data_IF_216512592674
#
_entry.id   IF_216512592674
#
_cell.length_a   1.000
_cell.length_b   1.000
_cell.length_c   1.000
_cell.angle_alpha   90.00
_cell.angle_beta   90.00
_cell.angle_gamma   90.00
#
_symmetry.space_group_name_H-M   'P 1'
#
loop_
_entity.id
_entity.type
_entity.pdbx_description
1 polymer ?
#
# COMPACT_ATOMS: atom_id res chain seq x y z
N UNK A 1 -13.35 -17.22 -0.22
CA UNK A 1 -14.76 -18.11 0.34
C UNK A 1 -14.10 -19.10 1.57
N UNK A 2 -13.63 -19.41 1.61
CA UNK A 2 -13.87 -20.15 2.50
C UNK A 2 -13.75 -19.94 3.94
N UNK A 3 -12.60 -19.00 4.26
CA UNK A 3 -12.78 -18.01 5.49
C UNK A 3 -13.59 -17.22 5.90
N UNK A 4 -14.89 -16.47 4.73
CA UNK A 4 -15.66 -16.04 4.82
C UNK A 4 -17.11 -16.81 5.12
N UNK A 5 -16.79 -18.49 4.82
CA UNK A 5 -18.11 -18.85 5.70
C UNK A 5 -17.40 -19.70 7.02
N UNK A 6 -16.53 -19.27 6.86
CA UNK A 6 -16.27 -20.08 8.11
C UNK A 6 -16.36 -18.87 9.36
N UNK A 7 -16.37 -17.51 9.23
CA UNK A 7 -17.06 -16.18 9.58
C UNK A 7 -18.21 -16.41 10.30
N UNK A 8 -18.98 -16.73 8.91
CA UNK A 8 -20.19 -16.94 8.84
C UNK A 8 -20.90 -17.99 9.61
N UNK A 9 -21.59 -17.53 10.92
CA UNK A 9 -21.88 -18.57 11.81
C UNK A 9 -23.63 -18.58 11.53
N UNK A 10 -24.42 -17.60 11.22
CA UNK A 10 -25.86 -17.73 11.12
C UNK A 10 -25.62 -17.38 9.80
N UNK A 11 -27.11 -18.08 9.54
CA UNK A 11 -27.84 -18.16 8.62
C UNK A 11 -28.26 -16.62 7.87
N UNK A 12 -28.66 -15.86 8.54
CA UNK A 12 -29.39 -14.72 8.44
C UNK A 12 -28.55 -13.70 8.65
N UNK A 13 -26.87 -14.16 8.46
CA UNK A 13 -26.01 -13.09 8.80
C UNK A 13 -26.14 -12.12 7.12
N UNK A 14 -26.16 -10.89 7.20
CA UNK A 14 -25.91 -10.43 6.12
C UNK A 14 -24.51 -10.14 5.73
N UNK A 15 -23.89 -10.52 4.40
CA UNK A 15 -22.91 -10.40 3.88
C UNK A 15 -22.63 -9.32 2.45
N UNK A 16 -21.72 -8.70 2.65
CA UNK A 16 -21.64 -7.32 1.34
C UNK A 16 -20.22 -7.43 1.05
N UNK A 17 -20.29 -7.59 -0.44
CA UNK A 17 -18.56 -7.88 -1.14
C UNK A 17 -18.27 -6.17 -1.99
N UNK A 18 -17.05 -5.99 -1.95
CA UNK A 18 -16.65 -4.66 -2.48
C UNK A 18 -17.94 -3.71 -1.70
N UNK A 19 -18.20 -3.50 -0.89
CA UNK A 19 -18.74 -2.86 -0.28
C UNK A 19 -17.95 -0.91 -0.06
N UNK A 20 -18.45 0.11 -0.75
CA UNK A 20 -17.98 1.32 -0.20
C UNK A 20 -18.24 1.52 1.12
N UNK A 21 -17.67 2.08 1.86
CA UNK A 21 -18.16 2.60 2.92
C UNK A 21 -17.46 3.94 3.18
N UNK A 22 -18.23 4.58 3.51
CA UNK A 22 -18.24 6.13 4.33
C UNK A 22 -17.77 6.93 5.08
N UNK A 23 -16.48 7.27 5.19
CA UNK A 23 -15.92 8.10 7.07
C UNK A 23 -15.98 9.48 6.21
N UNK A 24 -16.58 10.27 5.64
CA UNK A 24 -16.66 11.14 5.57
C UNK A 24 -17.03 12.67 6.42
N UNK A 25 -17.78 11.96 7.69
CA UNK A 25 -17.48 12.70 8.66
C UNK A 25 -16.61 12.83 9.58
N UNK A 26 -15.32 11.76 9.33
CA UNK A 26 -14.17 12.52 10.17
C UNK A 26 -13.41 12.74 9.26
N UNK A 27 -12.71 12.29 7.55
CA UNK A 27 -12.31 12.56 6.82
C UNK A 27 -12.52 12.96 5.72
N UNK A 28 -12.64 14.49 5.27
CA UNK A 28 -13.69 15.59 3.79
C UNK A 28 -13.33 14.88 3.13
N UNK A 29 -14.72 13.93 2.08
CA UNK A 29 -14.57 13.49 1.11
C UNK A 29 -13.89 11.89 1.44
N UNK A 30 -13.95 11.46 2.31
CA UNK A 30 -13.42 10.13 2.74
C UNK A 30 -13.94 8.86 2.29
N UNK A 31 -13.61 8.04 1.96
CA UNK A 31 -14.35 6.84 1.74
C UNK A 31 -13.38 5.76 1.05
N UNK A 32 -13.82 4.35 1.71
CA UNK A 32 -13.07 2.75 0.97
C UNK A 32 -14.17 1.80 0.48
N UNK A 33 -13.65 1.12 -0.10
CA UNK A 33 -13.80 0.34 -0.54
C UNK A 33 -13.55 -1.64 0.79
N UNK A 34 -15.01 -1.93 1.13
CA UNK A 34 -14.08 -3.34 2.28
C UNK A 34 -14.18 -4.39 0.96
N UNK A 35 -13.69 -5.13 1.17
CA UNK A 35 -13.58 -6.69 0.47
C UNK A 35 -14.79 -7.39 0.33
N UNK A 36 -15.23 -7.61 2.17
CA UNK A 36 -16.14 -8.18 2.80
C UNK A 36 -16.59 -7.74 3.98
N UNK A 37 -17.92 -7.35 3.77
CA UNK A 37 -18.13 -6.98 5.36
C UNK A 37 -19.44 -8.28 6.36
N UNK A 38 -19.50 -8.62 7.11
CA UNK A 38 -20.23 -9.71 7.35
C UNK A 38 -21.00 -8.90 8.88
N UNK A 39 -22.36 -9.06 8.78
CA UNK A 39 -23.17 -8.35 10.30
C UNK A 39 -23.76 -9.81 10.34
N UNK A 40 -23.58 -10.16 11.97
CA UNK A 40 -25.06 -11.33 12.33
C UNK A 40 -24.69 -10.51 13.81
N UNK A 41 -26.78 -10.69 13.84
CA UNK A 41 -27.03 -10.24 15.06
C UNK A 41 -26.13 -8.86 15.41
N UNK A 42 -25.77 -8.44 16.48
CA UNK A 42 -25.36 -7.24 16.77
C UNK A 42 -23.79 -7.15 16.74
N UNK A 43 -23.26 -7.95 15.71
CA UNK A 43 -21.57 -8.03 15.85
C UNK A 43 -21.35 -8.05 14.11
N UNK A 44 -19.92 -7.08 14.54
CA UNK A 44 -20.12 -6.71 12.50
C UNK A 44 -18.61 -7.12 12.26
N UNK A 45 -18.12 -8.04 10.81
CA UNK A 45 -16.75 -8.58 10.89
C UNK A 45 -16.59 -7.68 9.44
N UNK A 46 -15.29 -6.70 9.21
CA UNK A 46 -14.85 -6.09 8.23
C UNK A 46 -13.99 -6.92 7.87
N UNK A 47 -13.66 -7.13 6.69
CA UNK A 47 -12.38 -8.12 5.99
C UNK A 47 -11.75 -7.60 4.79
N UNK A 48 -10.58 -7.25 5.01
CA UNK A 48 -9.67 -7.11 3.71
C UNK A 48 -8.78 -8.06 3.46
N UNK A 49 -8.86 -8.23 1.76
CA UNK A 49 -8.21 -9.50 1.25
C UNK A 49 -6.94 -9.05 0.92
N UNK A 50 -5.68 -9.40 0.88
CA UNK A 50 -4.36 -9.36 0.53
C UNK A 50 -3.85 -10.05 -0.48
N UNK A 51 -3.32 -10.13 -1.47
CA UNK A 51 -3.11 -11.05 -1.81
C UNK A 51 -1.35 -11.05 -2.05
N UNK A 52 -0.51 -10.49 -1.69
CA UNK A 52 0.96 -9.94 -1.92
C UNK A 52 1.36 -11.02 -0.69
N UNK A 53 2.61 -11.41 -1.24
CA UNK A 53 3.43 -12.58 -0.21
C UNK A 53 4.70 -11.84 0.37
N UNK A 54 4.79 -10.21 0.00
CA UNK A 54 6.23 -9.87 0.83
C UNK A 54 6.32 -9.61 2.21
N UNK A 55 5.32 -8.57 2.60
CA UNK A 55 5.17 -8.25 4.22
C UNK A 55 3.63 -9.14 4.40
N UNK A 56 3.95 -9.56 5.68
CA UNK A 56 2.64 -9.74 6.66
C UNK A 56 2.36 -8.80 6.80
N UNK A 57 1.18 -8.56 7.15
CA UNK A 57 0.33 -7.09 7.68
C UNK A 57 -0.93 -7.52 9.06
N UNK A 58 -0.75 -6.98 9.94
CA UNK A 58 -1.66 -6.62 11.45
C UNK A 58 -2.89 -6.04 11.15
N UNK A 59 -3.86 -6.50 11.29
CA UNK A 59 -4.67 -6.24 11.53
C UNK A 59 -5.15 -5.08 13.19
N UNK A 60 -4.38 -5.36 13.60
CA UNK A 60 -4.08 -4.41 14.82
C UNK A 60 -3.65 -3.38 14.94
N UNK A 61 -4.73 -2.01 15.33
CA UNK A 61 -4.03 -0.54 15.07
C UNK A 61 -3.93 -0.45 13.60
N UNK A 62 -4.35 -0.74 12.95
CA UNK A 62 -4.24 -0.60 11.30
C UNK A 62 -5.10 0.66 11.27
N UNK A 63 -4.91 1.81 10.50
CA UNK A 63 -5.79 2.61 10.19
C UNK A 63 -6.58 2.40 9.31
N UNK A 64 -6.36 1.76 7.52
CA UNK A 64 -7.31 1.41 6.88
C UNK A 64 -7.80 0.40 7.40
N UNK A 65 -7.65 -0.50 8.08
CA UNK A 65 -8.90 -1.23 8.59
C UNK A 65 -9.98 -0.79 9.74
N UNK A 66 -8.98 0.36 10.71
CA UNK A 66 -10.09 1.00 11.79
C UNK A 66 -10.86 2.03 10.51
N UNK A 67 -10.47 2.58 9.52
CA UNK A 67 -11.23 3.52 8.87
C UNK A 67 -12.73 2.55 8.23
N UNK A 68 -12.14 1.31 7.60
CA UNK A 68 -13.48 0.74 7.46
C UNK A 68 -14.02 0.10 8.35
N UNK A 69 -13.59 0.09 9.28
CA UNK A 69 -14.38 -0.10 10.64
C UNK A 69 -15.23 1.10 10.78
N UNK A 70 -14.64 1.94 10.77
CA UNK A 70 -15.52 3.37 11.19
C UNK A 70 -16.43 3.69 9.84
N UNK A 71 -16.27 3.74 8.66
CA UNK A 71 -16.98 3.79 7.52
C UNK A 71 -18.31 2.87 7.49
N UNK A 72 -18.02 1.71 7.99
CA UNK A 72 -19.05 0.77 8.43
C UNK A 72 -20.02 0.55 9.02
N UNK A 73 -19.74 0.93 10.42
CA UNK A 73 -19.98 1.41 11.53
C UNK A 73 -21.27 2.80 11.65
N UNK A 74 -20.79 3.83 10.72
CA UNK A 74 -21.17 5.15 10.20
C UNK A 74 -22.39 4.85 9.48
N UNK A 75 -22.46 3.89 8.55
CA UNK A 75 -23.58 3.29 7.47
C UNK A 75 -24.66 2.65 7.58
N UNK A 76 -24.06 1.44 9.16
CA UNK A 76 -24.45 0.28 9.16
C UNK A 76 -25.31 0.13 11.32
N UNK A 77 -23.96 0.72 11.86
CA UNK A 77 -24.35 0.69 13.41
C UNK A 77 -25.34 1.05 13.86
N UNK A 78 -25.99 1.90 13.37
CA UNK A 78 -27.34 2.77 13.70
C UNK A 78 -28.47 1.19 13.53
N UNK A 79 -28.60 0.84 12.50
CA UNK A 79 -29.43 -0.27 11.50
C UNK A 79 -29.21 -1.54 12.67
N UNK A 80 -28.28 -2.24 13.12
CA UNK A 80 -27.74 -3.67 13.55
C UNK A 80 -27.37 -3.20 15.20
N UNK A 81 -27.41 -2.08 15.44
CA UNK A 81 -26.80 -1.85 17.17
C UNK A 81 -25.46 -2.56 17.19
N UNK A 82 -24.65 -2.35 16.87
CA UNK A 82 -23.48 -3.02 16.81
C UNK A 82 -22.34 -2.55 17.67
N UNK A 83 -22.08 -2.59 18.78
CA UNK A 83 -20.89 -2.83 20.17
C UNK A 83 -20.15 -3.16 19.78
N UNK A 84 -19.78 -4.36 18.64
CA UNK A 84 -17.83 -4.24 18.66
C UNK A 84 -18.17 -4.59 16.75
N UNK A 85 -16.70 -4.41 16.52
CA UNK A 85 -15.90 -4.65 15.09
C UNK A 85 -15.53 -5.63 15.51
N UNK A 86 -15.16 -6.44 14.30
CA UNK A 86 -13.74 -7.54 14.34
C UNK A 86 -13.56 -6.94 12.73
N UNK A 87 -11.89 -6.45 12.82
CA UNK A 87 -11.41 -6.24 11.04
C UNK A 87 -10.33 -6.91 11.35
N UNK A 88 -10.32 -7.62 10.09
CA UNK A 88 -9.36 -8.87 9.52
C UNK A 88 -8.67 -8.87 8.73
N UNK A 89 -7.60 -8.84 8.34
CA UNK A 89 -7.02 -8.87 7.41
C UNK A 89 -6.20 -9.98 7.00
N UNK A 90 -6.52 -10.56 5.44
CA UNK A 90 -6.68 -11.94 5.18
C UNK A 90 -5.52 -12.22 4.11
N UNK A 91 -4.27 -13.10 3.95
CA UNK A 91 -3.44 -12.93 3.31
C UNK A 91 -2.92 -14.46 3.19
N UNK A 92 -3.85 -15.38 2.09
CA UNK A 92 -3.77 -16.97 1.93
C UNK A 92 -2.34 -16.84 1.38
N UNK A 93 -1.74 -16.24 0.52
CA UNK A 93 -0.47 -16.39 0.20
C UNK A 93 0.90 -16.57 1.45
N UNK A 94 0.58 -15.88 2.28
CA UNK A 94 1.27 -15.83 3.38
C UNK A 94 1.07 -16.97 4.57
N UNK A 95 -0.15 -17.66 4.81
CA UNK A 95 -0.93 -18.10 5.21
C UNK A 95 -0.95 -17.03 6.73
N UNK A 96 -1.19 -16.09 6.80
CA UNK A 96 -1.66 -15.06 7.28
C UNK A 96 -3.06 -15.00 7.86
N UNK A 97 -4.06 -14.89 8.69
CA UNK A 97 -5.13 -14.16 9.21
C UNK A 97 -4.77 -13.42 10.64
N UNK A 98 -5.32 -12.51 10.57
CA UNK A 98 -4.81 -11.20 11.39
C UNK A 98 -6.75 -10.61 12.04
N UNK A 99 -7.18 -11.47 13.00
CA UNK A 99 -8.25 -10.79 13.49
C UNK A 99 -7.84 -9.52 14.70
N UNK A 100 -8.33 -8.56 14.63
CA UNK A 100 -8.90 -7.73 15.53
C UNK A 100 -9.70 -7.30 15.99
N UNK A 101 -10.27 -7.04 17.45
CA UNK A 101 -11.86 -6.76 17.70
C UNK A 101 -11.85 -5.25 18.55
N UNK A 102 -12.69 -4.42 18.05
CA UNK A 102 -12.62 -2.91 18.61
C UNK A 102 -14.16 -3.25 19.57
N UNK A 103 -14.24 -2.13 20.57
CA UNK A 103 -15.39 -1.33 20.69
C UNK A 103 -16.05 -0.55 19.79
N UNK A 104 -17.31 -0.52 19.26
CA UNK A 104 -18.22 0.59 18.64
C UNK A 104 -17.62 2.05 18.60
N UNK A 105 -17.69 2.45 20.52
CA UNK A 105 -17.89 3.53 20.94
C UNK A 105 -15.90 3.98 21.02
N UNK A 106 -14.95 2.91 21.17
CA UNK A 106 -13.41 3.50 21.54
C UNK A 106 -13.06 3.73 19.67
N UNK A 107 -13.77 2.82 18.70
CA UNK A 107 -13.47 3.55 17.27
C UNK A 107 -13.98 4.59 17.06
N UNK A 108 -15.20 4.86 17.60
CA UNK A 108 -15.87 6.39 17.10
C UNK A 108 -15.03 7.02 17.64
N UNK A 109 -14.77 7.02 18.94
CA UNK A 109 -13.72 8.11 20.05
C UNK A 109 -12.14 8.45 19.16
N UNK A 110 -12.09 7.31 18.49
CA UNK A 110 -10.40 7.50 17.62
C UNK A 110 -10.86 8.40 16.89
N UNK A 111 -12.01 7.93 15.78
CA UNK A 111 -12.31 8.68 14.64
C UNK A 111 -12.68 10.39 15.02
N UNK A 112 -13.19 10.83 15.92
CA UNK A 112 -13.39 12.03 16.92
C UNK A 112 -12.25 12.93 16.93
N UNK A 113 -11.68 12.10 17.78
CA UNK A 113 -10.44 12.61 18.84
C UNK A 113 -9.23 12.69 18.11
N UNK A 114 -8.49 11.41 17.31
CA UNK A 114 -7.60 11.57 15.93
C UNK A 114 -7.85 11.83 14.64
N UNK A 115 -8.56 11.08 14.44
CA UNK A 115 -8.98 10.97 12.62
C UNK A 115 -9.13 12.65 12.47
N UNK A 116 -10.17 12.81 12.60
CA UNK A 116 -11.35 14.17 12.27
C UNK A 116 -9.80 15.15 12.66
N UNK A 117 -9.45 15.58 13.58
CA UNK A 117 -8.35 16.86 13.77
C UNK A 117 -6.97 16.50 12.59
N UNK A 118 -6.74 15.61 12.73
CA UNK A 118 -5.57 14.94 11.89
C UNK A 118 -5.99 15.41 10.41
N UNK A 119 -7.04 14.26 9.77
CA UNK A 119 -7.55 14.77 8.60
C UNK A 119 -8.06 16.54 8.02
N UNK A 120 -8.07 17.26 9.21
CA UNK A 120 -8.85 18.62 8.86
C UNK A 120 -7.33 19.39 8.74
N UNK A 121 -6.20 19.30 9.38
CA UNK A 121 -5.02 19.54 9.22
C UNK A 121 -3.90 19.20 7.82
N UNK A 122 -4.56 18.21 7.28
CA UNK A 122 -3.97 17.41 6.27
C UNK A 122 -4.49 17.67 5.07
N UNK A 123 -5.94 18.28 5.03
CA UNK A 123 -6.80 19.11 4.44
C UNK A 123 -6.55 20.50 3.80
N UNK A 124 -6.11 21.19 4.82
CA UNK A 124 -5.42 22.11 4.64
C UNK A 124 -3.90 22.55 4.62
N UNK A 125 -3.30 21.29 3.84
CA UNK A 125 -1.73 21.32 4.11
C UNK A 125 -0.83 22.08 5.20
N UNK A 126 -1.50 21.66 6.45
CA UNK A 126 -1.03 22.12 7.82
C UNK A 126 -0.46 20.87 8.25
N UNK A 127 0.63 21.02 9.17
CA UNK A 127 1.41 19.30 9.73
C UNK A 127 2.78 19.46 9.21
N UNK A 128 3.71 18.62 10.06
CA UNK A 128 5.07 18.43 9.91
C UNK A 128 5.26 17.22 8.80
N UNK A 129 6.15 17.47 8.15
CA UNK A 129 6.40 16.08 7.09
C UNK A 129 7.60 15.91 7.94
N UNK A 130 7.65 14.24 8.42
CA UNK A 130 8.77 12.81 8.41
C UNK A 130 8.50 12.02 7.48
N UNK A 131 9.90 11.14 7.40
CA UNK A 131 10.42 10.94 6.65
C UNK A 131 10.78 9.27 7.20
N UNK A 132 9.85 8.43 6.57
CA UNK A 132 9.75 6.83 7.03
C UNK A 132 9.21 6.47 6.11
N UNK A 133 8.72 4.72 6.87
CA UNK A 133 8.55 3.72 5.50
C UNK A 133 7.47 4.06 4.83
N UNK A 134 6.61 4.98 5.18
CA UNK A 134 5.23 5.37 4.41
C UNK A 134 5.65 6.09 3.05
N UNK A 135 6.76 6.48 3.11
CA UNK A 135 7.65 7.38 2.16
C UNK A 135 7.96 6.30 0.70
N UNK A 136 7.67 5.11 0.69
CA UNK A 136 7.93 4.18 -0.46
C UNK A 136 6.31 4.35 -1.38
N UNK A 137 5.34 4.87 -0.45
CA UNK A 137 4.05 4.50 -1.67
C UNK A 137 3.79 6.20 -1.49
N UNK A 138 4.50 7.05 -1.01
CA UNK A 138 4.01 8.44 -1.35
C UNK A 138 4.51 9.14 -2.15
N UNK A 139 3.66 9.51 -3.33
CA UNK A 139 3.55 10.31 -4.37
C UNK A 139 4.38 11.57 -4.43
N UNK A 140 4.85 12.08 -3.46
CA UNK A 140 5.82 13.38 -3.39
C UNK A 140 6.75 13.09 -2.72
N UNK A 141 7.46 11.64 -2.99
CA UNK A 141 8.51 11.10 -2.15
C UNK A 141 9.82 11.60 -3.29
N UNK A 142 9.95 12.06 -4.68
CA UNK A 142 10.46 12.53 -5.74
C UNK A 142 10.80 14.21 -5.29
N UNK A 143 10.18 15.06 -4.58
CA UNK A 143 9.96 16.35 -4.47
C UNK A 143 9.97 16.50 -3.10
N UNK A 144 10.02 15.86 -1.88
CA UNK A 144 10.13 15.65 -0.49
C UNK A 144 11.33 16.39 -0.27
N UNK A 145 11.27 17.28 0.53
CA UNK A 145 12.35 18.16 1.30
C UNK A 145 13.11 16.86 2.46
N UNK A 146 11.84 16.56 2.97
CA UNK A 146 12.42 16.10 4.61
C UNK A 146 12.72 14.69 4.03
N UNK A 147 12.11 13.62 3.23
CA UNK A 147 12.87 12.68 2.71
C UNK A 147 14.42 13.13 2.02
N UNK A 148 14.62 13.84 1.45
CA UNK A 148 15.79 14.39 0.80
C UNK A 148 16.97 14.47 1.78
N UNK A 149 16.82 15.59 2.83
CA UNK A 149 17.59 15.66 4.57
C UNK A 149 17.37 14.13 4.95
N UNK A 150 16.31 13.17 5.61
CA UNK A 150 16.92 11.99 5.78
C UNK A 150 18.00 11.37 5.03
N UNK A 151 17.85 11.13 3.46
CA UNK A 151 18.67 10.64 2.71
C UNK A 151 20.05 10.82 3.05
N UNK A 152 20.21 12.24 2.76
CA UNK A 152 21.66 13.23 3.07
C UNK A 152 22.18 13.06 4.05
N UNK A 153 21.32 12.31 5.51
CA UNK A 153 21.77 12.43 7.10
C UNK A 153 22.45 11.17 6.78
N UNK A 154 22.20 10.30 6.00
CA UNK A 154 22.60 8.97 5.99
C UNK A 154 23.92 8.98 5.04
N UNK A 155 23.78 9.30 3.94
CA UNK A 155 25.61 9.69 3.02
C UNK A 155 26.17 10.10 4.53
N UNK A 156 25.96 11.66 5.06
CA UNK A 156 26.71 12.44 5.57
C UNK A 156 27.43 11.81 6.85
N UNK A 157 26.57 10.63 6.96
CA UNK A 157 27.19 9.91 8.36
C UNK A 157 28.24 8.54 8.05
N UNK A 158 28.04 8.29 6.52
CA UNK A 158 29.40 7.92 5.76
C UNK A 158 30.58 8.81 5.61
N UNK A 159 30.27 9.97 5.70
CA UNK A 159 31.09 11.15 5.29
C UNK A 159 31.58 11.77 6.20
N UNK A 160 31.63 11.70 7.39
CA UNK A 160 32.12 12.47 8.25
C UNK A 160 33.89 12.51 8.06
N UNK A 161 34.52 13.20 8.90
CA UNK A 161 36.50 13.82 8.49
C UNK A 161 37.21 12.80 8.61
N UNK A 162 37.38 11.93 7.35
CA UNK A 162 37.82 10.81 6.86
C UNK A 162 39.37 10.71 7.17
N UNK A 163 39.82 10.54 8.31
CA UNK A 163 41.17 10.26 8.51
C UNK A 163 41.43 8.73 8.51
N UNK A 164 39.97 8.10 7.89
CA UNK A 164 40.46 6.69 7.48
C UNK A 164 40.64 6.23 6.18
N UNK A 165 40.41 5.53 5.35
CA UNK A 165 40.16 5.30 3.79
C UNK A 165 39.20 4.00 3.64
N UNK A 166 38.97 3.61 5.12
CA UNK A 166 37.85 2.94 4.87
C UNK A 166 36.49 2.79 5.73
N UNK A 167 35.43 2.59 5.83
CA UNK A 167 33.72 2.61 6.24
C UNK A 167 34.31 1.82 7.96
N UNK A 168 34.43 1.97 8.95
CA UNK A 168 34.03 1.29 9.91
C UNK A 168 33.26 0.41 9.68
N UNK A 169 32.38 -1.02 10.30
CA UNK A 169 32.11 -1.56 10.31
C UNK A 169 30.15 -1.12 10.51
N UNK A 170 29.65 -0.72 11.54
CA UNK A 170 28.60 0.08 11.91
C UNK A 170 27.83 1.36 11.25
N UNK A 171 29.35 1.73 9.94
CA UNK A 171 28.82 2.65 8.90
C UNK A 171 28.08 2.03 8.22
N UNK A 172 29.01 1.26 7.80
CA UNK A 172 28.76 -0.40 6.64
C UNK A 172 27.03 -0.61 7.12
N UNK A 173 26.91 -1.21 8.40
CA UNK A 173 25.73 -1.39 8.89
C UNK A 173 24.44 -0.37 8.80
N UNK A 174 24.75 1.28 8.93
CA UNK A 174 23.66 1.81 8.76
C UNK A 174 22.81 2.15 7.68
N UNK A 175 24.32 2.17 6.26
CA UNK A 175 24.40 2.13 5.26
C UNK A 175 23.39 1.58 4.78
N UNK A 176 23.73 -0.25 5.14
CA UNK A 176 22.61 -1.18 4.51
C UNK A 176 21.21 -1.33 5.18
N UNK A 177 21.25 -0.42 6.25
CA UNK A 177 19.66 -0.39 6.89
C UNK A 177 19.00 0.60 5.98
N UNK A 178 19.52 1.25 5.72
CA UNK A 178 18.95 2.34 4.25
C UNK A 178 18.74 2.17 3.00
N UNK A 179 19.60 1.05 2.70
CA UNK A 179 19.61 0.72 1.23
C UNK A 179 18.49 1.40 0.47
N UNK A 180 17.31 0.38 1.06
CA UNK A 180 15.73 0.14 0.59
C UNK A 180 15.16 1.73 0.08
N UNK A 181 15.61 2.55 1.15
CA UNK A 181 15.05 4.05 1.40
C UNK A 181 15.56 4.77 0.49
N UNK A 182 16.91 4.72 0.12
CA UNK A 182 17.61 5.46 -0.56
C UNK A 182 17.49 5.09 -1.88
N UNK A 183 17.36 3.87 -1.96
CA UNK A 183 17.20 3.42 -3.56
C UNK A 183 15.93 3.61 -4.35
N UNK A 184 14.66 3.41 -3.24
CA UNK A 184 13.61 3.93 -3.65
C UNK A 184 13.33 5.72 -3.95
N UNK A 185 13.97 6.67 -2.87
CA UNK A 185 14.00 7.98 -2.82
C UNK A 185 14.81 8.46 -4.35
N UNK A 186 15.67 7.84 -4.99
CA UNK A 186 16.56 8.04 -5.84
C UNK A 186 15.77 7.56 -7.37
N UNK A 187 14.86 6.65 -7.15
CA UNK A 187 13.84 5.87 -8.37
C UNK A 187 12.95 7.49 -8.53
N UNK A 188 12.75 7.78 -7.55
CA UNK A 188 11.61 8.70 -7.60
C UNK A 188 11.87 10.22 -7.76
N UNK A 189 13.08 10.58 -7.72
CA UNK A 189 13.68 11.61 -8.20
C UNK A 189 13.44 11.27 -9.71
N UNK A 190 14.47 10.17 -10.03
CA UNK A 190 14.79 9.96 -11.63
C UNK A 190 13.55 10.13 -12.38
N UNK A 191 12.19 9.58 -11.76
CA UNK A 191 11.12 9.40 -12.32
C UNK A 191 9.81 10.84 -12.62
N UNK A 192 10.16 11.27 -11.45
CA UNK A 192 10.11 13.06 -11.09
C UNK A 192 11.10 13.69 -12.30
N UNK A 193 11.81 13.72 -12.53
CA UNK A 193 12.78 14.90 -13.34
C UNK A 193 12.49 14.05 -14.77
N UNK A 194 12.24 13.09 -15.06
CA UNK A 194 11.33 12.48 -16.06
C UNK A 194 10.58 13.00 -16.72
N UNK A 195 9.31 13.15 -15.68
CA UNK A 195 8.24 14.02 -16.02
C UNK A 195 8.28 15.39 -16.35
N UNK A 196 8.93 16.07 -15.03
CA UNK A 196 9.17 17.60 -15.46
C UNK A 196 10.14 17.84 -16.94
N UNK A 197 10.37 17.16 -17.32
CA UNK A 197 11.55 17.21 -18.38
C UNK A 197 10.48 16.72 -19.63
N UNK A 198 9.39 15.79 -19.84
CA UNK A 198 8.97 15.58 -20.81
C UNK A 198 7.21 16.94 -20.59
N UNK A 199 7.07 17.45 -19.47
CA UNK A 199 6.12 18.74 -19.39
C UNK A 199 6.90 19.71 -19.36
N UNK A 200 8.48 19.81 -20.16
CA UNK A 200 9.35 21.35 -20.65
C UNK A 200 10.08 22.03 -19.49
N UNK A 201 10.03 21.24 -18.39
CA UNK A 201 11.42 21.80 -17.80
C UNK A 201 12.96 21.25 -17.83
N UNK A 202 13.52 22.68 -17.81
CA UNK A 202 15.33 22.22 -17.99
C UNK A 202 15.71 21.68 -16.74
N UNK A 203 16.21 20.53 -16.73
CA UNK A 203 16.88 19.97 -15.61
C UNK A 203 19.07 19.84 -15.85
N UNK A 204 19.83 20.94 -15.45
CA UNK A 204 20.92 20.91 -15.67
C UNK A 204 21.28 19.77 -16.29
N UNK A 205 21.84 19.57 -16.92
CA UNK A 205 23.13 18.77 -17.23
C UNK A 205 22.40 17.38 -17.71
N UNK A 206 20.86 17.49 -17.72
CA UNK A 206 20.00 16.40 -18.09
C UNK A 206 19.28 16.65 -19.48
N UNK A 207 19.09 15.43 -20.40
CA UNK A 207 18.43 15.72 -21.54
C UNK A 207 17.53 14.10 -21.69
N UNK A 208 16.10 13.81 -22.15
CA UNK A 208 15.86 13.18 -22.46
C UNK A 208 15.88 13.12 -23.98
N UNK A 209 15.87 11.60 -23.49
CA UNK A 209 16.66 10.61 -24.79
C UNK A 209 14.92 9.45 -25.14
N UNK A 210 14.89 9.02 -26.48
CA UNK A 210 13.89 8.00 -26.67
C UNK A 210 14.78 6.70 -26.11
N UNK A 211 14.14 5.75 -25.23
CA UNK A 211 14.75 4.38 -24.89
C UNK A 211 15.38 3.45 -26.10
N UNK A 212 16.08 2.54 -25.49
CA UNK A 212 15.87 1.46 -26.75
C UNK A 212 14.34 0.52 -26.61
N UNK A 213 13.89 0.77 -27.78
CA UNK A 213 12.62 0.16 -28.09
C UNK A 213 13.44 -1.40 -28.02
N UNK A 214 12.76 -2.56 -26.96
CA UNK A 214 12.60 -3.85 -27.20
C UNK A 214 11.24 -4.57 -27.73
N UNK A 215 11.53 -4.87 -29.14
CA UNK A 215 10.41 -5.25 -30.17
C UNK A 215 9.55 -6.71 -28.91
N UNK A 216 8.84 -6.19 -28.48
CA UNK A 216 7.14 -7.12 -27.94
C UNK A 216 6.53 -7.66 -28.88
N UNK A 217 5.77 -9.17 -28.82
CA UNK A 217 4.83 -9.12 -29.40
C UNK A 217 3.25 -8.26 -28.75
N UNK A 218 2.76 -7.71 -29.78
CA UNK A 218 1.27 -7.20 -29.52
C UNK A 218 0.18 -8.50 -28.69
N UNK A 219 0.82 -9.61 -29.00
CA UNK A 219 -0.43 -10.29 -28.63
C UNK A 219 -0.04 -11.91 -28.89
N UNK A 220 0.42 -12.55 -27.52
CA UNK A 220 0.94 -13.88 -27.78
C UNK A 220 0.01 -14.65 -28.08
N UNK A 221 -1.40 -14.84 -27.85
CA UNK A 221 -2.09 -15.58 -28.46
C UNK A 221 -2.27 -15.90 -30.22
N UNK A 222 -2.14 -15.08 -30.76
CA UNK A 222 -1.86 -14.25 -31.91
C UNK A 222 -0.44 -14.98 -32.47
N UNK A 223 0.44 -14.97 -32.48
CA UNK A 223 1.98 -15.15 -32.18
C UNK A 223 1.76 -16.61 -32.06
N UNK A 224 1.41 -17.28 -31.33
CA UNK A 224 1.21 -18.77 -30.89
C UNK A 224 0.59 -19.54 -32.03
N UNK A 225 -0.52 -18.64 -32.53
CA UNK A 225 -1.61 -19.34 -33.53
C UNK A 225 -0.51 -18.90 -34.76
N UNK A 226 0.26 -18.08 -35.05
CA UNK A 226 1.11 -17.81 -36.70
C UNK A 226 2.05 -18.99 -36.57
N UNK A 227 3.12 -18.89 -35.40
CA UNK A 227 4.13 -20.09 -35.21
C UNK A 227 3.94 -21.30 -34.91
N UNK A 228 2.16 -21.80 -34.98
CA UNK A 228 1.77 -22.80 -35.14
C UNK A 228 1.24 -22.76 -36.57
N UNK A 229 1.14 -22.38 -37.03
CA UNK A 229 0.53 -22.46 -38.63
C UNK A 229 2.36 -22.51 -39.86
N UNK A 230 3.31 -21.96 -38.74
CA UNK A 230 4.19 -21.73 -39.78
C UNK A 230 4.99 -23.46 -39.16
N UNK A 231 4.22 -24.21 -39.02
CA UNK A 231 4.83 -25.66 -38.44
C UNK A 231 6.04 -25.56 -36.92
N UNK A 232 6.13 -24.71 -36.18
CA UNK A 232 6.68 -25.04 -34.89
C UNK A 232 5.82 -25.74 -34.09
N UNK A 233 6.41 -26.64 -33.37
CA UNK A 233 5.64 -27.35 -32.12
C UNK A 233 5.60 -26.57 -30.69
N UNK A 234 4.69 -26.91 -30.12
CA UNK A 234 4.12 -25.89 -29.06
C UNK A 234 5.77 -25.62 -27.86
N UNK A 235 6.14 -26.35 -27.78
CA UNK A 235 7.55 -26.65 -26.97
C UNK A 235 8.52 -25.95 -27.41
N UNK A 236 8.70 -25.48 -28.78
CA UNK A 236 9.16 -24.28 -29.11
C UNK A 236 9.27 -23.06 -29.02
N UNK A 237 8.52 -22.61 -28.70
CA UNK A 237 8.28 -21.34 -28.34
C UNK A 237 7.26 -20.96 -27.00
N UNK A 238 7.11 -21.96 -26.42
CA UNK A 238 6.13 -22.02 -24.82
C UNK A 238 7.65 -22.38 -23.38
N UNK A 239 7.46 -21.89 -22.71
CA UNK A 239 8.03 -21.90 -21.33
C UNK A 239 7.31 -22.75 -20.67
N UNK A 240 7.52 -23.63 -19.48
CA UNK A 240 6.36 -23.86 -18.82
C UNK A 240 7.04 -23.37 -17.09
N UNK A 241 6.98 -22.88 -16.30
CA UNK A 241 7.44 -22.38 -15.16
C UNK A 241 6.24 -22.90 -14.12
N UNK A 242 6.59 -23.60 -13.12
CA UNK A 242 6.14 -23.93 -12.00
C UNK A 242 5.77 -22.47 -11.32
N UNK A 243 4.28 -21.93 -10.94
CA UNK A 243 4.37 -21.23 -9.87
C UNK A 243 4.60 -21.91 -8.69
N UNK A 244 5.59 -21.18 -7.89
CA UNK A 244 5.66 -21.46 -6.42
C UNK A 244 4.73 -20.66 -5.99
#
# INVERSE_FOLDING_TARGET
>A
RDYIQELKKDDNAVVMLERRVDFSPWVPGGFGTADCIIIQGNHMDVVDYKYGAGVAVSAEQNPQMMLYGLGALNEFGFIYDVPTVTVHIFQPRMNNVSPWTLNATDLTEWGDTFVRPTAAKAAKGEGDMSAGEHCRFCPHAGRCPELAKSCSKVVQLAGGPVAVPTLAPWQVADILAAESRISAWLKAVKDRALTDMLDGEEIPGYKVVAGRSTRTWADDLEVAALLNTAGYAREDYTVTEVLS
#
